data_IF_600772776274
#
_entry.id   IF_600772776274
#
_cell.length_a   1.000
_cell.length_b   1.000
_cell.length_c   1.000
_cell.angle_alpha   90.00
_cell.angle_beta   90.00
_cell.angle_gamma   90.00
#
_symmetry.space_group_name_H-M   'P 1'
#
loop_
_entity.id
_entity.type
_entity.pdbx_description
1 polymer ?
#
# COMPACT_ATOMS: atom_id res chain seq x y z
N UNK A 1 9.40 -0.83 -12.95
CA UNK A 1 8.60 -2.08 -12.35
C UNK A 1 7.12 -1.65 -12.43
N UNK A 2 6.13 -1.71 -13.03
CA UNK A 2 4.82 -1.33 -12.43
C UNK A 2 4.23 -2.66 -12.26
N UNK A 3 3.44 -3.00 -11.56
CA UNK A 3 1.75 -3.60 -11.87
C UNK A 3 0.86 -2.93 -12.64
N UNK A 4 -0.09 -3.51 -12.69
CA UNK A 4 -0.77 -2.89 -14.09
C UNK A 4 -3.01 -3.06 -12.43
N UNK A 5 -3.30 -1.82 -12.60
CA UNK A 5 -4.44 -2.08 -11.31
C UNK A 5 -5.37 -1.89 -12.64
N UNK A 6 -5.63 -2.14 -13.64
CA UNK A 6 -6.62 -2.05 -14.85
C UNK A 6 -6.84 -3.14 -15.64
N UNK A 7 -8.24 -3.59 -16.00
CA UNK A 7 -8.13 -5.02 -17.23
C UNK A 7 -7.42 -4.98 -18.46
N UNK A 8 -6.98 -6.12 -19.02
CA UNK A 8 -6.39 -6.11 -20.54
C UNK A 8 -7.13 -5.75 -21.53
N UNK A 9 -8.81 -5.22 -21.31
CA UNK A 9 -9.16 -4.20 -22.49
C UNK A 9 -9.36 -2.96 -22.45
N UNK A 10 -8.77 -2.61 -21.28
CA UNK A 10 -8.59 -1.14 -20.79
C UNK A 10 -7.47 -0.77 -22.27
N UNK A 11 -7.20 -0.55 -23.70
CA UNK A 11 -5.76 -0.63 -23.93
C UNK A 11 -5.92 0.42 -24.52
N UNK A 12 -6.60 1.51 -24.44
CA UNK A 12 -6.81 2.89 -24.74
C UNK A 12 -6.91 2.77 -26.40
N UNK A 13 -7.13 2.01 -27.27
CA UNK A 13 -7.48 1.42 -28.59
C UNK A 13 -8.56 2.82 -29.12
N UNK A 14 -9.66 3.37 -28.34
CA UNK A 14 -10.19 4.51 -28.77
C UNK A 14 -9.58 5.86 -28.94
N UNK A 15 -8.57 6.03 -28.35
CA UNK A 15 -7.48 7.12 -28.25
C UNK A 15 -7.10 7.32 -29.54
N UNK A 16 -6.47 6.59 -30.05
CA UNK A 16 -5.90 6.57 -31.20
C UNK A 16 -7.17 6.58 -32.57
N UNK A 17 -8.00 6.14 -32.21
CA UNK A 17 -9.08 6.08 -33.52
C UNK A 17 -9.42 7.28 -33.74
N UNK A 18 -10.01 8.03 -32.85
CA UNK A 18 -10.62 9.65 -32.16
C UNK A 18 -9.68 10.42 -32.94
N UNK A 19 -8.64 10.32 -32.66
CA UNK A 19 -7.39 11.01 -32.95
C UNK A 19 -7.41 11.15 -34.57
N UNK A 20 -7.13 10.07 -35.13
CA UNK A 20 -7.46 10.08 -36.85
C UNK A 20 -8.91 10.34 -36.80
N UNK A 21 -9.81 10.32 -36.18
CA UNK A 21 -11.07 11.23 -36.98
C UNK A 21 -11.28 12.41 -36.58
N UNK A 22 -10.26 13.19 -36.13
CA UNK A 22 -10.01 14.43 -36.01
C UNK A 22 -10.21 15.15 -34.59
N UNK A 23 -10.29 13.69 -33.64
CA UNK A 23 -10.40 14.75 -32.08
C UNK A 23 -9.01 14.81 -31.34
N UNK A 24 -9.19 16.43 -31.23
CA UNK A 24 -7.99 16.62 -30.57
C UNK A 24 -7.87 15.95 -29.17
N UNK A 25 -6.74 15.93 -28.93
CA UNK A 25 -6.02 15.19 -27.72
C UNK A 25 -5.45 15.97 -26.40
N UNK A 26 -5.54 15.58 -25.50
CA UNK A 26 -4.96 17.02 -24.33
C UNK A 26 -4.54 16.18 -23.25
N UNK A 27 -3.50 15.71 -22.72
CA UNK A 27 -3.10 15.93 -21.26
C UNK A 27 -2.05 14.80 -21.14
N UNK A 28 -1.38 14.09 -22.37
CA UNK A 28 -1.29 12.71 -22.83
C UNK A 28 -0.27 11.99 -21.46
N UNK A 29 0.42 12.99 -21.25
CA UNK A 29 1.67 12.77 -20.47
C UNK A 29 0.76 12.45 -18.91
N UNK A 30 -0.22 12.78 -18.47
CA UNK A 30 -1.05 12.96 -17.49
C UNK A 30 -1.18 11.52 -16.97
N UNK A 31 -0.91 11.05 -16.04
CA UNK A 31 -1.36 9.71 -15.33
C UNK A 31 -1.54 9.40 -13.76
N UNK A 32 -2.32 9.32 -13.49
CA UNK A 32 -2.67 8.68 -11.66
C UNK A 32 -2.57 7.22 -11.71
N UNK A 33 -1.23 6.93 -10.18
CA UNK A 33 -0.72 5.98 -9.95
C UNK A 33 -1.19 5.86 -8.52
N UNK A 34 -1.03 4.58 -7.90
CA UNK A 34 -0.90 4.52 -6.62
C UNK A 34 0.07 4.06 -6.01
N UNK A 35 0.63 4.47 -5.35
CA UNK A 35 2.25 4.11 -4.31
C UNK A 35 2.19 2.64 -3.87
N UNK A 36 1.07 2.60 -3.15
CA UNK A 36 0.45 0.98 -2.54
C UNK A 36 0.30 -0.16 -3.02
N UNK A 37 0.85 -0.51 -4.47
CA UNK A 37 0.66 -1.81 -5.11
C UNK A 37 1.11 -2.58 -5.00
N UNK A 38 0.58 -3.73 -5.08
CA UNK A 38 1.29 -5.37 -5.14
C UNK A 38 0.93 -5.98 -6.64
N UNK A 39 1.71 -7.07 -6.46
CA UNK A 39 1.46 -7.98 -7.48
C UNK A 39 0.28 -8.96 -7.08
N UNK A 40 -1.26 -9.24 -7.76
CA UNK A 40 -1.72 -10.17 -7.57
C UNK A 40 -1.29 -11.42 -7.86
N UNK A 41 -1.50 -12.52 -6.68
CA UNK A 41 -1.17 -13.85 -6.22
C UNK A 41 -2.44 -14.57 -7.04
N UNK A 42 -3.16 -14.18 -7.42
CA UNK A 42 -4.22 -15.13 -8.15
C UNK A 42 -4.60 -14.10 -9.11
N UNK A 43 -3.50 -13.41 -10.41
CA UNK A 43 -3.97 -12.86 -11.06
C UNK A 43 -5.15 -13.35 -12.47
N UNK A 44 -6.04 -12.19 -12.64
CA UNK A 44 -7.00 -12.46 -13.75
C UNK A 44 -6.96 -11.86 -14.90
N UNK A 45 -5.50 -11.18 -15.56
CA UNK A 45 -5.13 -10.14 -16.51
C UNK A 45 -3.80 -10.41 -16.17
N UNK A 46 -3.10 -10.20 -17.32
CA UNK A 46 -1.40 -10.13 -17.23
C UNK A 46 -0.87 -8.64 -16.07
N UNK A 47 0.03 -8.96 -15.59
CA UNK A 47 0.52 -8.51 -14.59
C UNK A 47 -0.70 -7.30 -13.86
N UNK A 48 -1.22 -7.98 -13.36
CA UNK A 48 -2.62 -7.80 -12.73
C UNK A 48 -1.81 -7.06 -11.60
N UNK A 49 -2.27 -6.11 -10.86
CA UNK A 49 -2.03 -5.36 -9.75
C UNK A 49 -2.76 -4.98 -8.77
N UNK A 50 -3.02 -5.05 -7.70
CA UNK A 50 -4.15 -4.26 -6.24
C UNK A 50 -3.42 -3.43 -5.48
N UNK A 51 -4.11 -2.45 -5.21
CA UNK A 51 -3.57 -1.29 -4.17
C UNK A 51 -3.98 -1.95 -3.00
N UNK A 52 -3.18 -1.93 -1.96
CA UNK A 52 -3.31 -2.24 -0.84
C UNK A 52 -4.18 -0.72 0.00
N UNK A 53 -5.53 -0.78 0.64
CA UNK A 53 -5.85 0.29 1.35
C UNK A 53 -5.46 0.34 2.80
N UNK A 54 -4.98 0.97 2.94
CA UNK A 54 -3.66 1.11 4.65
C UNK A 54 -4.38 1.87 5.85
N UNK A 55 -4.51 2.08 6.72
CA UNK A 55 -3.97 3.14 7.65
C UNK A 55 -2.83 3.26 7.77
N UNK A 56 -2.55 4.13 8.75
CA UNK A 56 -1.14 5.38 9.37
C UNK A 56 -0.38 3.87 10.11
N UNK A 57 -0.36 2.89 10.46
CA UNK A 57 0.09 2.37 11.91
C UNK A 57 1.77 1.54 11.10
N UNK A 58 1.37 0.91 9.93
CA UNK A 58 2.71 0.70 8.89
C UNK A 58 4.03 1.36 8.98
N UNK A 59 5.01 1.37 9.30
CA UNK A 59 5.97 2.06 8.78
C UNK A 59 6.73 2.51 7.40
N UNK A 60 6.19 3.19 6.83
CA UNK A 60 7.21 3.29 5.56
C UNK A 60 8.06 3.60 5.16
N UNK A 61 9.16 3.15 4.77
CA UNK A 61 10.02 3.58 3.89
C UNK A 61 10.58 3.20 2.44
N UNK A 62 11.78 4.19 1.82
CA UNK A 62 12.19 4.14 0.71
C UNK A 62 12.67 2.47 0.31
N UNK A 63 13.02 2.73 -0.44
CA UNK A 63 14.01 1.43 -1.34
C UNK A 63 15.04 0.94 -0.19
N UNK A 64 15.42 2.11 0.00
CA UNK A 64 16.79 1.81 0.62
C UNK A 64 16.89 1.83 2.01
N UNK A 65 15.61 1.87 3.14
CA UNK A 65 15.30 1.53 4.18
C UNK A 65 15.27 3.33 4.72
N UNK A 66 14.93 3.86 4.55
CA UNK A 66 14.74 5.62 4.85
C UNK A 66 13.31 5.46 5.43
N UNK A 67 12.82 6.20 6.06
CA UNK A 67 11.87 6.78 6.44
C UNK A 67 11.47 7.69 5.17
N UNK A 68 9.82 7.67 5.06
CA UNK A 68 9.09 8.71 3.74
C UNK A 68 8.95 10.06 4.94
N UNK A 69 9.51 10.96 4.23
CA UNK A 69 8.95 12.39 5.09
C UNK A 69 7.81 12.51 5.48
N UNK A 70 7.40 13.03 7.15
CA UNK A 70 6.52 13.37 7.82
C UNK A 70 5.29 13.71 6.93
N UNK A 71 4.81 13.83 5.58
CA UNK A 71 3.56 14.87 4.88
C UNK A 71 3.57 13.33 4.19
N UNK A 72 4.16 12.49 4.02
CA UNK A 72 4.15 11.26 2.91
C UNK A 72 2.96 10.15 3.36
N UNK A 73 2.26 9.96 4.25
CA UNK A 73 1.83 8.77 4.87
C UNK A 73 0.96 8.63 3.78
N UNK A 74 0.57 6.99 4.21
CA UNK A 74 -0.56 6.55 3.15
C UNK A 74 -1.90 7.33 3.39
N UNK A 75 -2.29 7.62 2.49
CA UNK A 75 -3.40 7.91 2.12
C UNK A 75 -3.82 9.76 2.01
N UNK A 76 -2.39 10.33 2.28
CA UNK A 76 -2.26 11.70 2.42
C UNK A 76 -2.06 12.40 1.27
N UNK A 77 -0.82 12.44 0.46
CA UNK A 77 -0.32 13.12 -0.63
C UNK A 77 0.07 11.83 -1.83
N UNK A 78 -0.30 11.23 -2.28
CA UNK A 78 -0.09 10.47 -3.25
C UNK A 78 0.67 10.77 -4.21
N UNK A 79 0.56 12.10 -5.44
CA UNK A 79 1.21 12.70 -6.26
C UNK A 79 2.83 12.77 -5.31
N UNK A 80 2.36 13.82 -4.23
CA UNK A 80 3.75 13.82 -3.72
C UNK A 80 4.52 12.25 -3.36
N UNK A 81 3.86 11.62 -2.69
CA UNK A 81 4.76 10.07 -2.21
C UNK A 81 5.06 9.43 -3.30
N UNK A 82 4.49 9.24 -5.03
CA UNK A 82 4.93 9.30 -6.17
C UNK A 82 6.00 9.49 -6.79
N UNK A 83 6.05 11.51 -6.63
CA UNK A 83 6.90 12.39 -6.57
C UNK A 83 8.63 11.82 -5.87
N UNK A 84 8.42 11.54 -4.66
CA UNK A 84 9.42 11.03 -4.13
C UNK A 84 9.69 9.90 -4.02
N UNK A 85 9.09 8.88 -4.47
CA UNK A 85 9.95 7.49 -4.77
C UNK A 85 10.37 7.77 -6.02
N UNK A 86 10.19 8.17 -6.87
CA UNK A 86 10.56 8.35 -8.35
C UNK A 86 12.10 9.04 -8.15
N UNK A 87 12.50 10.21 -7.28
CA UNK A 87 13.28 11.13 -6.69
C UNK A 87 14.88 10.27 -6.02
N UNK A 88 14.09 8.97 -5.82
CA UNK A 88 14.95 8.06 -5.25
C UNK A 88 15.57 7.19 -6.11
N UNK A 89 15.38 7.24 -7.26
CA UNK A 89 15.73 6.15 -8.56
C UNK A 89 14.66 4.61 -8.09
N UNK A 90 14.01 4.41 -7.77
CA UNK A 90 13.41 3.04 -7.55
C UNK A 90 12.25 3.02 -7.55
N UNK A 91 11.39 2.29 -7.87
CA UNK A 91 9.92 1.98 -8.09
C UNK A 91 9.42 0.70 -7.12
N UNK A 92 9.54 1.05 -5.96
CA UNK A 92 9.52 0.61 -4.83
C UNK A 92 9.65 1.27 -3.62
N UNK A 93 8.64 -0.07 -2.20
CA UNK A 93 8.88 0.99 -1.09
C UNK A 93 7.98 -0.03 -0.02
N UNK A 94 8.50 0.13 1.17
CA UNK A 94 8.66 -1.08 1.89
C UNK A 94 7.29 -0.53 3.28
N UNK A 95 6.21 -1.18 3.49
CA UNK A 95 5.97 -1.13 4.67
C UNK A 95 6.38 -2.41 5.78
N UNK A 96 6.98 -1.65 6.93
CA UNK A 96 7.29 -2.90 8.04
C UNK A 96 5.94 -2.52 9.20
N UNK A 97 5.53 -4.00 9.51
CA UNK A 97 4.47 -3.66 9.91
C UNK A 97 3.95 -5.22 11.02
N UNK A 98 3.48 -5.37 11.45
CA UNK A 98 3.01 -6.27 12.39
C UNK A 98 1.58 -7.18 12.24
N UNK A 99 1.25 -8.28 12.27
CA UNK A 99 -0.20 -9.37 12.41
C UNK A 99 -0.90 -8.55 12.98
N UNK A 100 -0.69 -7.61 14.01
CA UNK A 100 -2.03 -6.68 15.07
C UNK A 100 -2.33 -5.34 13.48
N UNK A 101 -0.98 -4.96 13.38
CA UNK A 101 -1.54 -4.09 12.34
C UNK A 101 -2.54 -4.58 11.31
N UNK A 102 -1.78 -5.42 10.39
CA UNK A 102 -2.23 -5.89 9.27
C UNK A 102 -3.40 -6.43 8.86
N UNK A 103 -3.82 -6.66 10.20
CA UNK A 103 -5.33 -7.61 10.41
C UNK A 103 -6.79 -7.04 10.92
N UNK A 104 -5.96 -5.57 10.64
CA UNK A 104 -6.86 -4.20 11.45
C UNK A 104 -7.27 -3.52 10.19
N UNK A 105 -6.16 -3.06 9.90
CA UNK A 105 -5.59 -1.92 8.94
C UNK A 105 -5.75 -2.23 6.98
N UNK A 106 -5.16 -3.26 6.58
CA UNK A 106 -5.57 -3.83 5.36
C UNK A 106 -6.41 -3.92 4.72
N UNK A 107 -7.04 -3.38 3.96
CA UNK A 107 -7.94 -3.20 3.05
C UNK A 107 -7.30 -3.71 1.51
N UNK A 108 -8.06 -4.65 0.69
CA UNK A 108 -7.74 -4.32 -0.45
C UNK A 108 -8.42 -4.18 -1.74
N UNK A 109 -8.30 -3.14 -2.89
CA UNK A 109 -8.91 -3.07 -3.45
C UNK A 109 -9.32 -3.73 -4.95
N UNK A 110 -10.66 -4.18 -5.30
CA UNK A 110 -10.97 -5.40 -5.88
C UNK A 110 -12.58 -5.93 -5.50
N UNK A 111 -13.64 -5.85 -6.11
CA UNK A 111 -14.82 -6.68 -5.85
C UNK A 111 -14.73 -7.79 -5.71
N UNK A 112 -13.98 -8.53 -6.16
CA UNK A 112 -13.21 -9.82 -6.67
C UNK A 112 -12.12 -10.15 -4.59
N UNK A 113 -11.84 -9.35 -4.04
CA UNK A 113 -11.28 -9.53 -3.16
C UNK A 113 -12.11 -9.21 -1.81
N UNK A 114 -13.28 -8.81 -1.87
CA UNK A 114 -14.17 -8.32 -0.89
C UNK A 114 -15.54 -8.68 -1.08
N UNK A 115 -15.49 -10.02 -1.14
CA UNK A 115 -16.72 -11.49 -1.61
C UNK A 115 -18.01 -10.95 -0.41
N UNK A 116 -17.47 -10.40 0.42
CA UNK A 116 -18.25 -10.20 1.76
C UNK A 116 -19.05 -9.15 1.71
N UNK A 117 -18.45 -7.48 1.25
CA UNK A 117 -19.20 -6.24 0.62
C UNK A 117 -20.07 -6.68 -0.24
N UNK A 118 -19.33 -7.81 -1.51
CA UNK A 118 -20.68 -7.81 -3.13
C UNK A 118 -21.51 -8.38 -2.74
N UNK A 119 -21.48 -9.45 -1.84
CA UNK A 119 -22.47 -10.41 -1.15
C UNK A 119 -23.51 -9.93 0.03
N UNK A 120 -23.54 -8.54 0.34
CA UNK A 120 -24.55 -7.81 1.30
C UNK A 120 -24.91 -8.22 2.55
N UNK A 121 -23.03 -9.17 2.53
CA UNK A 121 -23.81 -10.41 3.96
C UNK A 121 -23.13 -9.19 5.47
N UNK A 122 -23.88 -8.49 6.33
CA UNK A 122 -23.64 -8.00 7.06
C UNK A 122 -23.13 -8.95 8.40
N UNK A 123 -23.11 -10.29 8.63
CA UNK A 123 -22.88 -11.20 9.15
C UNK A 123 -20.78 -11.60 8.83
N UNK A 124 -20.76 -11.75 7.93
CA UNK A 124 -19.43 -12.39 7.27
C UNK A 124 -18.46 -10.83 7.68
N UNK A 125 -18.99 -9.67 7.66
CA UNK A 125 -18.46 -8.20 8.02
C UNK A 125 -18.01 -8.87 9.31
N UNK A 126 -19.00 -9.14 10.32
CA UNK A 126 -18.70 -9.26 11.62
C UNK A 126 -17.59 -10.57 11.84
N UNK A 127 -17.99 -11.65 11.12
CA UNK A 127 -16.85 -12.34 11.70
C UNK A 127 -15.14 -12.01 10.96
N UNK A 128 -14.98 -10.81 10.29
CA UNK A 128 -13.62 -10.49 10.20
C UNK A 128 -12.88 -9.94 11.81
N UNK A 129 -14.00 -9.60 12.98
CA UNK A 129 -13.70 -9.18 14.37
C UNK A 129 -13.06 -10.10 15.04
N UNK A 130 -13.54 -11.54 14.91
CA UNK A 130 -13.45 -12.30 15.73
C UNK A 130 -12.40 -13.76 15.57
N UNK A 131 -11.95 -13.47 14.27
CA UNK A 131 -10.79 -14.73 13.92
C UNK A 131 -9.63 -14.13 14.38
N UNK A 132 -8.81 -13.07 14.55
CA UNK A 132 -7.33 -12.69 15.22
C UNK A 132 -6.31 -12.36 13.69
N UNK A 133 -6.57 -13.20 12.65
CA UNK A 133 -5.64 -13.13 11.38
C UNK A 133 -6.25 -12.28 10.46
N UNK A 134 -7.49 -11.56 10.17
CA UNK A 134 -7.90 -10.84 9.33
C UNK A 134 -8.56 -11.27 8.46
N UNK A 135 -8.96 -10.63 7.48
CA UNK A 135 -9.92 -10.96 6.36
C UNK A 135 -9.36 -12.05 5.54
N UNK A 136 -9.83 -12.90 4.84
CA UNK A 136 -9.44 -14.01 4.44
C UNK A 136 -8.58 -13.63 3.21
N UNK A 137 -8.93 -13.10 2.58
CA UNK A 137 -8.19 -11.94 1.36
C UNK A 137 -6.51 -11.68 1.31
N UNK A 138 -6.69 -11.22 2.57
CA UNK A 138 -5.09 -10.45 3.48
C UNK A 138 -4.30 -11.80 3.71
N UNK A 139 -4.95 -12.58 4.30
CA UNK A 139 -4.26 -13.72 4.37
C UNK A 139 -3.95 -14.24 3.64
N UNK A 140 -4.23 -14.76 2.42
CA UNK A 140 -4.27 -15.53 1.33
C UNK A 140 -2.89 -14.78 0.16
N UNK A 141 -3.28 -13.08 0.42
CA UNK A 141 -1.98 -12.22 0.15
C UNK A 141 -0.40 -12.09 0.33
N UNK A 142 -0.78 -12.50 2.79
CA UNK A 142 0.21 -12.93 2.86
C UNK A 142 0.68 -14.51 2.94
N UNK A 143 0.43 -15.11 2.22
CA UNK A 143 1.08 -16.77 2.02
C UNK A 143 1.12 -16.84 0.65
N UNK A 144 0.73 -16.27 -0.36
CA UNK A 144 0.85 -16.76 -1.41
C UNK A 144 1.98 -15.59 -2.48
N UNK A 145 1.49 -14.01 -1.91
CA UNK A 145 1.54 -13.01 -2.14
C UNK A 145 3.29 -12.65 -2.55
N UNK A 146 3.80 -12.62 -3.50
CA UNK A 146 5.37 -12.26 -3.96
C UNK A 146 5.97 -11.17 -3.40
N UNK A 147 4.75 -10.25 -2.58
CA UNK A 147 5.70 -8.74 -2.36
C UNK A 147 5.50 -9.20 -0.74
N UNK A 148 5.22 -10.21 -0.36
CA UNK A 148 4.69 -10.17 1.09
C UNK A 148 6.21 -10.78 1.70
N UNK A 149 6.72 -10.60 3.05
CA UNK A 149 7.64 -11.66 3.92
C UNK A 149 7.14 -11.41 5.23
N UNK A 150 6.89 -12.69 5.57
CA UNK A 150 6.33 -12.69 6.64
C UNK A 150 7.58 -13.71 7.97
N UNK A 151 7.92 -13.12 9.08
CA UNK A 151 9.31 -13.37 9.95
C UNK A 151 8.74 -13.18 11.30
N UNK A 152 9.43 -13.99 12.40
CA UNK A 152 9.03 -13.65 13.80
C UNK A 152 10.22 -12.91 14.31
N UNK A 153 11.84 -12.50 13.36
CA UNK A 153 12.55 -11.84 13.78
C UNK A 153 12.54 -11.00 12.87
N UNK A 154 13.52 -9.93 13.41
CA UNK A 154 13.50 -8.44 12.20
C UNK A 154 14.70 -8.84 11.56
N UNK A 155 15.95 -9.82 11.95
CA UNK A 155 17.07 -10.35 11.37
C UNK A 155 16.54 -10.94 10.02
N UNK A 156 16.06 -12.16 9.98
CA UNK A 156 14.97 -12.78 8.94
C UNK A 156 13.87 -12.16 7.88
N UNK A 157 13.31 -11.00 8.96
CA UNK A 157 12.79 -9.99 7.85
C UNK A 157 13.49 -9.24 6.90
N UNK A 158 14.73 -8.95 7.31
CA UNK A 158 15.81 -7.82 6.41
C UNK A 158 16.18 -8.82 5.70
N UNK A 159 16.89 -9.66 6.00
CA UNK A 159 17.35 -10.71 5.39
C UNK A 159 16.01 -11.39 4.08
N UNK A 160 15.06 -11.69 4.25
CA UNK A 160 13.85 -11.37 3.40
C UNK A 160 13.45 -10.31 2.40
N UNK A 161 13.86 -8.90 2.88
CA UNK A 161 13.48 -7.69 2.15
C UNK A 161 14.95 -7.65 1.13
N UNK A 162 16.24 -7.86 1.74
CA UNK A 162 17.07 -8.18 0.69
C UNK A 162 16.93 -9.10 -0.41
N UNK A 163 16.84 -10.09 -0.44
CA UNK A 163 16.33 -10.91 -1.32
C UNK A 163 15.64 -10.79 -2.46
N UNK A 164 14.34 -9.56 -2.39
CA UNK A 164 13.31 -9.47 -3.10
C UNK A 164 14.09 -8.27 -3.48
N UNK A 165 14.80 -7.49 -2.73
CA UNK A 165 15.16 -5.76 -3.37
C UNK A 165 16.36 -6.81 -4.95
N UNK A 166 17.43 -7.50 -4.10
CA UNK A 166 18.15 -8.02 -4.94
C UNK A 166 17.46 -8.24 -6.46
N UNK A 167 16.30 -8.79 -6.49
CA UNK A 167 15.66 -9.39 -7.76
C UNK A 167 15.48 -7.67 -8.78
N UNK A 168 15.67 -7.10 -8.39
CA UNK A 168 15.32 -5.38 -8.83
C UNK A 168 16.36 -5.18 -8.79
N UNK A 169 17.91 -5.12 -8.79
CA UNK A 169 18.77 -4.96 -8.34
C UNK A 169 18.85 -3.18 -7.32
N UNK A 170 17.69 -4.14 -6.21
CA UNK A 170 17.89 -2.86 -5.34
C UNK A 170 19.32 -2.71 -4.55
N UNK A 171 18.50 -1.70 -3.42
CA UNK A 171 20.06 -1.17 -2.37
C UNK A 171 20.07 -2.57 -1.01
N UNK A 172 21.27 -2.55 -0.84
CA UNK A 172 20.92 -3.68 0.43
C UNK A 172 20.93 -2.57 1.68
N UNK A 173 19.62 -3.35 2.58
CA UNK A 173 19.12 -2.93 3.49
C UNK A 173 19.83 -3.43 5.29
N UNK A 174 20.79 -2.37 5.32
CA UNK A 174 21.11 -2.91 6.65
C UNK A 174 20.23 -3.00 7.85
N UNK A 175 20.43 -4.32 8.49
CA UNK A 175 19.67 -4.66 10.04
C UNK A 175 19.70 -3.59 11.05
N UNK A 176 20.59 -2.39 11.39
CA UNK A 176 20.97 -1.71 12.31
C UNK A 176 20.42 -0.66 11.94
N UNK A 177 20.19 -0.16 10.91
CA UNK A 177 19.88 1.23 9.95
C UNK A 177 18.69 0.61 10.43
N UNK A 178 17.66 -0.55 9.68
CA UNK A 178 16.30 -0.58 10.23
C UNK A 178 15.99 -0.74 11.11
N UNK A 179 16.54 -1.23 11.97
CA UNK A 179 16.25 -1.33 13.84
C UNK A 179 16.30 -0.16 14.07
N UNK A 180 17.15 0.97 13.86
CA UNK A 180 17.33 1.79 14.63
C UNK A 180 15.93 2.94 14.26
N UNK A 181 15.50 3.07 12.68
CA UNK A 181 14.35 3.60 12.82
C UNK A 181 13.05 3.01 13.07
N UNK A 182 12.87 1.83 12.86
CA UNK A 182 12.04 0.93 13.69
C UNK A 182 11.82 1.44 15.41
N UNK A 183 12.96 1.27 16.37
CA UNK A 183 12.86 1.61 17.61
C UNK A 183 12.65 3.18 17.72
N UNK A 184 12.83 4.21 16.76
CA UNK A 184 12.86 5.63 16.90
C UNK A 184 10.99 5.69 16.92
N UNK A 185 10.72 5.15 16.01
CA UNK A 185 9.19 5.36 15.71
C UNK A 185 8.35 4.46 16.93
N UNK A 186 9.17 3.68 17.69
CA UNK A 186 8.37 2.46 18.81
C UNK A 186 8.20 3.51 19.89
N UNK A 187 9.69 4.07 20.34
CA UNK A 187 9.72 5.23 21.59
C UNK A 187 8.33 5.87 21.09
N UNK A 188 7.81 6.55 20.39
CA UNK A 188 6.86 7.46 20.19
C UNK A 188 5.50 6.93 20.89
N UNK A 189 5.72 5.76 21.44
CA UNK A 189 4.79 4.65 21.52
C UNK A 189 4.61 4.43 23.17
N UNK A 190 5.98 5.02 23.49
CA UNK A 190 6.02 5.00 25.38
C UNK A 190 5.03 6.08 26.29
N UNK A 191 4.95 7.27 25.85
CA UNK A 191 4.62 8.51 26.42
C UNK A 191 3.16 8.88 25.35
N UNK A 192 1.98 9.42 25.90
CA UNK A 192 1.00 10.27 25.39
C UNK A 192 1.67 11.28 24.18
N UNK A 193 2.62 11.83 25.30
CA UNK A 193 3.08 13.25 24.03
C UNK A 193 4.26 12.81 23.56
N UNK A 194 3.82 13.22 22.32
CA UNK A 194 4.92 12.67 20.63
C UNK A 194 5.03 14.25 20.06
N UNK A 195 6.07 14.55 19.24
CA UNK A 195 5.95 15.16 17.93
C UNK A 195 6.33 14.47 16.70
N UNK A 196 6.25 13.29 16.78
CA UNK A 196 6.44 12.18 15.56
C UNK A 196 5.08 12.16 15.01
N UNK A 197 5.20 12.88 13.47
CA UNK A 197 4.15 13.19 13.00
C UNK A 197 3.30 12.09 12.95
N UNK A 198 3.95 10.48 12.29
CA UNK A 198 3.22 9.36 12.30
C UNK A 198 2.23 9.23 13.21
N UNK A 199 2.88 9.50 14.80
CA UNK A 199 2.22 9.23 16.02
C UNK A 199 1.18 9.81 16.34
N UNK A 200 1.16 10.91 15.92
CA UNK A 200 0.11 12.16 15.96
C UNK A 200 -0.89 12.12 15.04
N UNK A 201 -0.34 11.23 13.87
CA UNK A 201 -1.65 11.01 12.34
C UNK A 201 -2.38 9.73 13.13
N UNK A 202 -1.72 8.61 13.61
CA UNK A 202 -2.21 7.53 14.28
C UNK A 202 -3.27 8.29 15.52
N UNK A 203 -2.82 8.58 15.91
CA UNK A 203 -3.57 9.32 17.49
C UNK A 203 -4.73 10.04 17.31
N UNK A 204 -4.72 10.84 15.94
CA UNK A 204 -5.75 11.74 15.63
C UNK A 204 -6.67 10.97 14.82
N UNK A 205 -6.66 9.35 13.94
CA UNK A 205 -7.30 8.90 13.34
C UNK A 205 -8.23 8.25 14.44
N UNK A 206 -7.80 7.77 15.47
CA UNK A 206 -8.46 7.03 16.96
C UNK A 206 -9.42 8.07 17.21
N UNK A 207 -9.38 9.46 17.49
CA UNK A 207 -9.90 10.14 17.91
C UNK A 207 -11.77 10.03 17.37
N UNK A 208 -11.70 9.57 16.31
CA UNK A 208 -13.04 9.64 15.29
C UNK A 208 -13.61 8.00 15.53
N UNK A 209 -14.57 7.42 16.26
CA UNK A 209 -14.57 6.34 16.51
C UNK A 209 -14.82 5.04 16.15
N UNK A 210 -15.09 5.46 14.44
CA UNK A 210 -15.50 4.37 13.51
C UNK A 210 -14.29 3.78 12.96
N UNK A 211 -13.48 4.75 13.13
CA UNK A 211 -12.01 4.04 12.66
C UNK A 211 -10.83 3.81 13.56
N UNK A 212 -11.46 4.35 15.04
CA UNK A 212 -10.87 3.56 16.27
C UNK A 212 -11.21 2.16 16.66
N UNK A 213 -12.53 2.24 16.14
CA UNK A 213 -13.25 0.48 15.80
C UNK A 213 -12.41 -0.39 15.49
N UNK A 214 -12.48 0.32 13.73
CA UNK A 214 -12.78 -1.05 12.54
C UNK A 214 -11.17 -0.11 11.94
N UNK A 215 -10.64 0.67 11.87
CA UNK A 215 -9.97 0.88 10.94
C UNK A 215 -8.32 1.00 11.08
N UNK A 216 -7.88 1.60 12.55
CA UNK A 216 -6.77 2.08 13.13
C UNK A 216 -6.67 1.73 14.12
N UNK A 217 -5.48 0.91 14.14
CA UNK A 217 -5.02 -0.19 15.08
C UNK A 217 -4.39 0.37 16.57
N UNK A 218 -4.63 0.15 17.37
CA UNK A 218 -4.27 0.61 18.88
C UNK A 218 -2.81 0.59 18.84
N UNK A 219 -2.28 1.99 19.03
CA UNK A 219 -0.74 1.72 19.00
C UNK A 219 0.08 1.21 19.59
N UNK A 220 0.76 0.66 19.07
CA UNK A 220 1.94 -0.18 19.89
C UNK A 220 3.53 -0.46 19.41
N UNK A 221 3.96 -0.67 19.58
CA UNK A 221 5.51 -1.14 19.50
C UNK A 221 5.61 -2.35 17.97
N UNK A 222 6.06 -1.56 17.23
CA UNK A 222 6.48 -3.17 16.11
C UNK A 222 7.22 -4.40 17.01
N UNK A 223 8.03 -4.03 17.43
CA UNK A 223 9.42 -5.36 17.91
C UNK A 223 8.19 -5.39 19.01
N UNK A 224 7.27 -5.86 19.65
CA UNK A 224 6.27 -6.23 20.52
C UNK A 224 6.17 -7.63 19.78
N UNK A 225 7.35 -8.52 20.47
CA UNK A 225 6.53 -10.26 19.95
C UNK A 225 4.87 -10.52 19.98
N UNK A 226 4.51 -9.89 20.98
CA UNK A 226 3.20 -10.60 21.45
C UNK A 226 2.20 -9.52 20.03
N UNK A 227 2.77 -9.16 19.48
CA UNK A 227 1.69 -8.42 18.15
C UNK A 227 1.97 -9.40 16.58
N UNK A 228 3.53 -9.96 17.19
CA UNK A 228 3.93 -10.36 15.66
C UNK A 228 2.76 -11.84 14.83
N UNK A 229 3.57 -12.44 13.52
CA UNK A 229 4.63 -12.29 13.10
C UNK A 229 5.09 -10.61 12.92
N UNK A 230 6.41 -10.47 12.18
CA UNK A 230 6.41 -9.34 12.06
C UNK A 230 6.53 -9.40 10.32
N UNK A 231 6.27 -8.42 9.30
CA UNK A 231 5.71 -8.77 8.23
C UNK A 231 6.40 -6.56 7.46
N UNK A 232 6.81 -7.75 6.13
CA UNK A 232 7.26 -6.67 5.63
C UNK A 232 6.94 -6.68 3.92
N UNK A 233 6.29 -5.49 3.76
CA UNK A 233 5.36 -5.59 2.24
C UNK A 233 6.35 -4.63 1.22
N UNK A 234 6.85 -5.23 0.36
CA UNK A 234 7.50 -4.27 -1.30
C UNK A 234 6.17 -3.73 -1.92
N UNK A 235 5.83 -2.60 -1.38
CA UNK A 235 4.81 -1.77 -2.20
C UNK A 235 5.46 -1.36 -4.05
N UNK A 236 4.77 -1.69 -4.58
CA UNK A 236 4.74 -1.34 -6.32
C UNK A 236 3.97 0.21 -6.31
N UNK A 237 4.80 0.81 -7.82
CA UNK A 237 3.64 1.69 -8.00
C UNK A 237 3.29 0.71 -9.16
N UNK A 238 1.74 1.34 -8.84
CA UNK A 238 0.26 0.61 -9.55
C UNK A 238 -0.21 1.58 -10.48
N UNK A 239 -0.61 1.62 -12.08
CA UNK A 239 -0.98 2.10 -13.20
C UNK A 239 -2.50 1.81 -12.74
N UNK A 240 -3.52 3.16 -12.90
CA UNK A 240 -4.77 3.37 -12.76
C UNK A 240 -5.58 4.00 -13.14
N UNK A 241 -5.38 4.81 -14.05
CA UNK A 241 -6.02 5.63 -15.02
C UNK A 241 -4.97 6.76 -15.62
N UNK A 242 -5.21 6.93 -17.29
CA UNK A 242 -4.95 7.81 -18.08
C UNK A 242 -5.46 9.54 -17.32
N UNK A 243 -4.90 10.42 -16.94
CA UNK A 243 -5.77 11.79 -17.15
C UNK A 243 -5.94 12.85 -18.17
N UNK A 244 -5.14 12.67 -19.21
CA UNK A 244 -5.53 13.28 -20.33
C UNK A 244 -6.13 11.96 -21.28
N UNK A 245 -6.72 12.77 -22.85
CA UNK A 245 -7.62 11.68 -23.09
C UNK A 245 -8.16 12.64 -24.50
N UNK A 246 -9.12 12.14 -24.91
CA UNK A 246 -10.14 13.22 -26.30
C UNK A 246 -10.82 14.55 -25.34
N UNK A 247 -9.91 15.51 -25.93
CA UNK A 247 -11.01 16.86 -25.65
C UNK A 247 -12.46 16.96 -26.01
N UNK A 248 -13.24 17.57 -25.00
CA UNK A 248 -15.05 17.48 -25.02
C UNK A 248 -14.85 18.83 -24.37
N UNK A 249 -16.10 19.68 -24.68
CA UNK A 249 -16.93 20.77 -24.29
C UNK A 249 -17.47 20.55 -23.00
N UNK A 250 -18.55 21.15 -22.64
CA UNK A 250 -19.27 21.14 -21.53
C UNK A 250 -20.52 19.78 -21.42
N UNK A 251 -21.08 20.13 -23.13
CA UNK A 251 -22.33 18.93 -23.33
C UNK A 251 -20.73 17.57 -23.95
N UNK A 252 -20.23 17.47 -23.66
CA UNK A 252 -19.17 16.17 -23.91
C UNK A 252 -19.24 15.98 -25.58
N UNK A 253 -19.27 16.75 -26.29
CA UNK A 253 -19.46 16.96 -27.89
C UNK A 253 -17.33 17.17 -27.71
N UNK A 254 -16.92 16.18 -28.54
CA UNK A 254 -15.66 15.74 -29.45
C UNK A 254 -14.78 16.69 -30.21
#
# INVERSE_FOLDING_TARGET
HFVVGVPAHVDGRMVGISEKAGAHLINRDRMWHYTEGLQNWDPIWPNHGIRILPAPSSLWLDAAGNRLPPYLFPGSDTLGTLKHICHTGHDYTWFILNQTIITKEFGLSGSEQNPDITGKSVWKLLGRVFGGKGPVPVQNFMKHGKDFIVKDTLEDLVDGMNKLAAERNGPSLELDKIKKVIETRDLQFGNAYSKDAQAMLINNGRLYWPDKASRVAKPHKLLDKSKGPLIAVRLNLLTRKTLGGIETNLQSNV
#
